data_IF_362909048045
#
_entry.id   IF_362909048045
#
_cell.length_a   1.000
_cell.length_b   1.000
_cell.length_c   1.000
_cell.angle_alpha   90.00
_cell.angle_beta   90.00
_cell.angle_gamma   90.00
#
_symmetry.space_group_name_H-M   'P 1'
#
loop_
_entity.id
_entity.type
_entity.pdbx_description
1 polymer ?
#
# COMPACT_ATOMS: atom_id res chain seq x y z
N UNK A 1 0.77 -12.16 -8.89
CA UNK A 1 -0.17 -12.87 -8.10
C UNK A 1 -0.44 -11.77 -7.01
N UNK A 2 0.73 -12.29 -6.05
CA UNK A 2 0.79 -11.88 -4.70
C UNK A 2 0.69 -10.17 -4.40
N UNK A 3 1.69 -9.54 -5.38
CA UNK A 3 1.28 -8.17 -5.04
C UNK A 3 -0.46 -7.60 -5.66
N UNK A 4 -0.83 -7.83 -6.85
CA UNK A 4 -2.36 -7.91 -7.26
C UNK A 4 -2.96 -7.97 -5.44
N UNK A 5 -3.37 -8.88 -4.98
CA UNK A 5 -3.86 -9.38 -3.93
C UNK A 5 -3.39 -8.39 -2.77
N UNK A 6 -2.59 -8.49 -2.62
CA UNK A 6 -2.05 -7.31 -1.36
C UNK A 6 -2.27 -5.79 -1.51
N UNK A 7 -2.46 -5.20 -2.97
CA UNK A 7 -2.48 -3.93 -3.19
C UNK A 7 -4.00 -3.73 -3.66
N UNK A 8 -5.12 -5.06 -3.86
CA UNK A 8 -6.28 -4.53 -3.97
C UNK A 8 -6.64 -4.84 -1.66
N UNK A 9 -5.96 -5.27 -1.22
CA UNK A 9 -6.20 -5.53 0.34
C UNK A 9 -5.67 -4.52 1.39
N UNK A 10 -4.67 -3.87 0.48
CA UNK A 10 -4.43 -2.18 1.31
C UNK A 10 -5.33 -1.04 0.50
N UNK A 11 -5.65 -1.04 -0.51
CA UNK A 11 -6.58 -0.17 -0.85
C UNK A 11 -8.24 -0.08 -0.31
N UNK A 12 -8.29 -1.54 -0.29
CA UNK A 12 -9.90 -1.73 0.20
C UNK A 12 -10.04 -1.26 1.12
N UNK A 13 -9.05 -1.77 2.36
CA UNK A 13 -9.03 -1.53 3.74
C UNK A 13 -8.94 -0.14 3.97
N UNK A 14 -8.05 0.53 3.19
CA UNK A 14 -7.30 1.76 3.71
C UNK A 14 -8.84 3.00 2.78
N UNK A 15 -9.51 2.36 1.89
CA UNK A 15 -10.68 3.34 1.40
C UNK A 15 -11.74 3.76 2.75
N UNK A 16 -12.13 2.14 3.24
CA UNK A 16 -13.05 2.16 4.53
C UNK A 16 -12.57 2.72 5.63
N UNK A 17 -11.15 2.38 6.55
CA UNK A 17 -11.02 2.77 7.59
C UNK A 17 -10.86 4.22 7.14
N UNK A 18 -9.95 5.00 5.83
CA UNK A 18 -9.65 6.52 5.91
C UNK A 18 -11.39 6.38 5.68
N UNK A 19 -12.09 6.44 5.31
CA UNK A 19 -13.82 7.49 5.25
C UNK A 19 -14.07 7.10 6.69
N UNK A 20 -13.99 6.12 7.20
CA UNK A 20 -14.46 5.75 8.87
C UNK A 20 -13.87 6.83 9.88
N UNK A 21 -12.92 6.99 9.80
CA UNK A 21 -11.94 7.84 10.57
C UNK A 21 -12.12 9.57 9.99
N UNK A 22 -12.64 9.72 8.61
CA UNK A 22 -12.90 11.22 8.13
C UNK A 22 -14.17 11.49 8.91
N UNK A 23 -14.99 10.60 8.60
CA UNK A 23 -16.49 11.12 8.35
C UNK A 23 -17.30 10.54 9.70
N UNK A 24 -16.95 9.27 10.73
CA UNK A 24 -17.83 8.61 11.69
C UNK A 24 -17.05 9.14 12.70
N UNK A 25 -17.92 10.06 14.33
CA UNK A 25 -17.84 10.11 14.99
C UNK A 25 -16.73 9.48 16.58
N UNK A 26 -15.92 8.90 16.21
CA UNK A 26 -15.37 7.52 16.70
C UNK A 26 -14.47 8.10 17.84
N UNK A 27 -14.92 7.23 18.81
CA UNK A 27 -14.12 7.94 19.95
C UNK A 27 -12.62 7.20 20.26
N UNK A 28 -11.71 7.91 20.60
CA UNK A 28 -10.23 8.13 20.78
C UNK A 28 -9.60 7.82 19.23
N UNK A 29 -10.29 8.65 17.64
CA UNK A 29 -9.46 8.86 16.96
C UNK A 29 -8.21 9.87 16.86
N UNK A 30 -8.00 10.37 17.35
CA UNK A 30 -6.78 11.00 17.49
C UNK A 30 -5.67 10.46 17.72
N UNK A 31 -5.73 9.87 18.88
CA UNK A 31 -4.96 8.57 19.59
C UNK A 31 -4.56 7.46 18.66
N UNK A 32 -5.82 7.12 17.89
CA UNK A 32 -5.68 5.98 17.43
C UNK A 32 -4.64 6.20 15.77
N UNK A 33 -5.05 7.77 15.11
CA UNK A 33 -4.11 7.98 13.91
C UNK A 33 -2.74 8.41 14.45
N UNK A 34 -2.43 8.83 15.83
CA UNK A 34 -1.42 9.38 16.29
C UNK A 34 -0.68 7.35 16.43
N UNK A 35 -1.31 6.73 16.80
CA UNK A 35 -0.91 5.17 17.30
C UNK A 35 -0.39 4.37 15.51
N UNK A 36 -1.07 4.46 14.89
CA UNK A 36 -0.74 4.23 13.30
C UNK A 36 0.14 4.67 12.82
N UNK A 37 0.49 6.12 12.89
CA UNK A 37 1.39 6.62 12.40
C UNK A 37 3.02 6.65 13.02
N UNK A 38 3.13 6.12 14.36
CA UNK A 38 4.54 5.64 15.36
C UNK A 38 4.51 4.33 14.84
N UNK A 39 3.26 3.67 14.55
CA UNK A 39 3.78 1.99 14.26
C UNK A 39 4.40 2.21 12.98
N UNK A 40 4.22 2.97 11.59
CA UNK A 40 4.77 3.33 10.59
C UNK A 40 6.18 3.82 10.51
N UNK A 41 6.59 4.30 11.48
CA UNK A 41 7.70 4.70 12.00
C UNK A 41 8.86 4.07 12.27
N UNK A 42 8.54 2.98 13.01
CA UNK A 42 9.11 1.53 12.99
C UNK A 42 9.79 0.97 11.45
N UNK A 43 11.07 0.60 11.53
CA UNK A 43 11.49 0.65 10.07
C UNK A 43 11.21 -1.01 9.90
N UNK A 44 10.56 -1.59 9.24
CA UNK A 44 9.91 -3.01 9.12
C UNK A 44 11.18 -4.25 9.30
N UNK A 45 12.40 -4.00 9.02
CA UNK A 45 13.33 -4.86 9.08
C UNK A 45 13.86 -4.92 10.64
N UNK A 46 13.52 -3.88 11.33
CA UNK A 46 13.63 -4.04 12.99
C UNK A 46 12.34 -5.44 13.17
N UNK A 47 11.31 -5.63 12.97
CA UNK A 47 10.19 -6.04 13.43
C UNK A 47 9.90 -7.29 12.47
N UNK A 48 10.96 -7.99 11.37
CA UNK A 48 11.16 -9.41 11.01
C UNK A 48 10.97 -10.74 11.69
N UNK A 49 12.26 -10.66 13.13
CA UNK A 49 12.35 -11.14 14.27
C UNK A 49 10.71 -11.63 14.64
N UNK A 50 10.09 -10.76 14.90
CA UNK A 50 8.48 -10.80 15.63
C UNK A 50 8.07 -11.06 14.87
N UNK A 51 7.98 -10.70 13.66
CA UNK A 51 7.00 -11.26 13.01
C UNK A 51 6.98 -12.52 12.46
N UNK A 52 8.05 -13.16 12.17
CA UNK A 52 8.35 -14.30 12.11
C UNK A 52 7.91 -15.40 12.86
N UNK A 53 8.07 -15.42 14.20
CA UNK A 53 7.74 -15.72 15.33
C UNK A 53 6.37 -15.90 15.36
N UNK A 54 5.85 -14.85 15.14
CA UNK A 54 4.32 -14.64 15.15
C UNK A 54 3.50 -15.79 13.78
N UNK A 55 4.21 -15.79 12.94
CA UNK A 55 3.75 -16.63 11.46
C UNK A 55 3.85 -17.91 11.64
N UNK A 56 5.04 -17.93 12.47
CA UNK A 56 5.53 -19.81 13.07
C UNK A 56 4.01 -20.38 14.22
N UNK A 57 3.91 -19.29 15.09
CA UNK A 57 3.12 -19.28 16.23
C UNK A 57 1.22 -19.67 15.12
N UNK A 58 0.97 -19.01 14.46
CA UNK A 58 -0.72 -19.19 13.90
C UNK A 58 0.08 -20.08 12.56
N UNK A 59 1.36 -20.62 12.10
CA UNK A 59 1.32 -21.83 10.90
C UNK A 59 1.14 -20.91 9.68
N UNK A 60 0.96 -19.62 9.94
CA UNK A 60 1.50 -19.08 8.52
C UNK A 60 2.62 -19.10 8.03
N UNK A 61 3.86 -19.06 8.36
CA UNK A 61 5.28 -19.02 8.12
C UNK A 61 5.33 -20.03 6.68
N UNK A 62 6.28 -19.33 6.29
CA UNK A 62 6.61 -20.04 4.36
C UNK A 62 5.62 -20.29 3.70
N UNK A 63 4.04 -19.18 4.03
CA UNK A 63 3.40 -19.13 3.01
C UNK A 63 2.64 -18.57 2.32
N UNK A 64 2.90 -18.37 1.02
CA UNK A 64 2.45 -16.96 -0.16
C UNK A 64 1.25 -15.91 1.39
N UNK A 65 0.59 -16.83 1.65
CA UNK A 65 -1.24 -16.07 2.88
C UNK A 65 0.02 -15.06 3.98
N UNK A 66 0.90 -15.66 4.13
CA UNK A 66 1.66 -15.05 5.61
C UNK A 66 2.28 -13.44 5.14
N UNK A 67 2.95 -14.01 3.77
CA UNK A 67 3.72 -12.91 3.17
C UNK A 67 2.47 -11.72 2.71
N UNK A 68 1.25 -12.09 1.90
CA UNK A 68 0.58 -11.18 1.65
C UNK A 68 0.02 -10.32 2.87
N UNK A 69 -0.10 -11.18 3.96
CA UNK A 69 -0.97 -10.93 5.35
C UNK A 69 0.06 -9.44 5.77
N UNK A 70 1.25 -9.97 6.19
CA UNK A 70 2.15 -8.93 6.76
C UNK A 70 2.36 -7.82 5.82
N UNK A 71 2.69 -7.65 4.69
CA UNK A 71 3.03 -6.72 3.18
C UNK A 71 1.88 -6.05 3.41
N UNK A 72 0.49 -6.43 3.73
CA UNK A 72 -0.75 -5.52 3.88
C UNK A 72 -0.72 -5.15 5.05
N UNK A 73 -0.72 -5.15 6.11
CA UNK A 73 -0.40 -4.82 7.32
C UNK A 73 0.12 -3.74 7.81
N UNK A 74 1.46 -4.06 7.48
CA UNK A 74 2.52 -3.21 7.51
C UNK A 74 2.55 -1.53 6.05
N UNK A 75 1.81 -1.81 5.35
CA UNK A 75 1.36 -0.97 4.38
C UNK A 75 0.06 0.15 5.07
N UNK A 76 -0.72 -0.55 5.57
CA UNK A 76 -2.09 -0.40 6.11
C UNK A 76 -2.10 1.55 6.85
N UNK A 77 -1.08 1.21 7.78
CA UNK A 77 -0.77 2.96 8.35
C UNK A 77 -1.05 3.81 7.40
N UNK A 78 -0.38 3.96 6.53
CA UNK A 78 -0.11 5.05 5.59
C UNK A 78 -1.55 5.46 4.51
N UNK A 79 -1.61 4.04 4.12
CA UNK A 79 -2.85 4.05 3.27
C UNK A 79 -4.06 4.54 4.04
N UNK A 80 -4.10 4.29 4.89
CA UNK A 80 -5.42 4.79 6.19
C UNK A 80 -4.93 6.12 6.33
N UNK A 81 -3.82 6.43 6.73
CA UNK A 81 -3.73 8.15 6.90
C UNK A 81 -3.57 8.85 5.21
N UNK A 82 -3.11 8.20 4.18
CA UNK A 82 -3.68 9.06 3.11
C UNK A 82 -4.91 8.94 2.71
N UNK A 83 -5.63 8.16 2.66
CA UNK A 83 -7.23 7.79 2.40
C UNK A 83 -7.82 8.88 2.98
N UNK A 84 -7.46 9.23 4.60
CA UNK A 84 -8.12 10.03 5.41
C UNK A 84 -8.18 11.65 5.26
N UNK A 85 -6.63 11.45 4.75
CA UNK A 85 -6.19 12.93 3.94
C UNK A 85 -7.30 13.21 2.78
N UNK A 86 -7.46 12.30 1.82
CA UNK A 86 -8.69 12.42 0.50
C UNK A 86 -9.68 12.65 1.11
N UNK A 87 -10.31 12.10 2.02
CA UNK A 87 -11.75 12.25 2.28
C UNK A 87 -11.92 13.51 3.47
N UNK A 88 -11.40 14.11 4.11
CA UNK A 88 -11.34 14.98 4.65
C UNK A 88 -11.17 16.24 3.65
N UNK A 89 -10.83 16.44 2.68
CA UNK A 89 -10.69 17.51 1.08
C UNK A 89 -12.47 17.19 0.87
N UNK A 90 -12.94 16.48 0.62
CA UNK A 90 -14.69 16.29 -0.27
C UNK A 90 -15.10 17.12 1.14
N UNK A 91 -15.89 17.55 0.28
CA UNK A 91 -16.93 19.16 1.14
C UNK A 91 -18.32 18.61 2.16
N UNK A 92 -18.59 18.27 3.11
CA UNK A 92 -19.80 17.76 3.43
C UNK A 92 -20.82 17.62 3.29
N UNK A 93 -21.26 18.79 2.57
CA UNK A 93 -22.42 18.91 2.17
C UNK A 93 -22.67 18.08 0.79
N UNK A 94 -21.80 17.24 -0.10
CA UNK A 94 -21.68 16.13 -0.90
C UNK A 94 -22.40 15.46 -0.67
N UNK A 95 -22.30 14.91 1.19
CA UNK A 95 -22.83 13.15 1.40
C UNK A 95 -23.40 13.87 2.68
N UNK A 96 -24.01 15.01 2.96
CA UNK A 96 -25.32 15.43 3.60
C UNK A 96 -26.50 15.34 2.72
N UNK A 97 -26.22 16.34 1.05
CA UNK A 97 -27.41 16.12 0.52
C UNK A 97 -28.19 14.47 0.05
N UNK A 98 -26.99 13.97 -0.27
CA UNK A 98 -27.30 12.29 -0.70
C UNK A 98 -28.20 11.85 0.81
N UNK A 99 -27.92 12.00 2.06
CA UNK A 99 -28.14 11.58 3.09
C UNK A 99 -30.10 11.81 3.09
N UNK A 100 -30.22 13.48 2.72
CA UNK A 100 -31.26 13.86 2.77
C UNK A 100 -32.40 13.69 1.29
N UNK A 101 -31.62 13.27 0.27
CA UNK A 101 -32.53 12.68 -0.64
C UNK A 101 -32.82 10.92 -0.49
N UNK A 102 -32.08 10.53 0.85
CA UNK A 102 -33.13 9.15 1.46
C UNK A 102 -32.04 8.35 1.14
N UNK A 103 -30.75 8.79 0.60
CA UNK A 103 -29.89 7.20 0.08
C UNK A 103 -29.18 6.88 1.79
N UNK A 104 -28.83 5.33 1.36
CA UNK A 104 -28.26 4.70 2.51
C UNK A 104 -26.87 5.46 2.82
N UNK A 105 -26.26 5.63 4.05
CA UNK A 105 -24.89 5.91 4.29
C UNK A 105 -23.86 5.19 2.84
N UNK A 106 -23.79 3.89 2.76
CA UNK A 106 -23.26 2.86 1.90
C UNK A 106 -23.24 3.38 0.66
N UNK A 107 -24.52 3.92 0.30
CA UNK A 107 -24.79 4.45 -0.90
C UNK A 107 -24.02 5.64 -1.47
N UNK A 108 -24.35 6.54 -0.56
CA UNK A 108 -23.57 7.54 -0.48
C UNK A 108 -22.20 7.77 -0.43
N UNK A 109 -21.66 7.13 0.24
CA UNK A 109 -19.93 6.52 0.65
C UNK A 109 -19.98 6.35 -1.28
N UNK A 110 -20.46 4.69 -1.61
CA UNK A 110 -19.66 4.64 -2.94
C UNK A 110 -19.94 5.40 -4.16
N UNK A 111 -21.43 5.96 -4.23
CA UNK A 111 -21.57 6.51 -5.57
C UNK A 111 -21.06 7.98 -5.39
N UNK A 112 -21.23 8.47 -4.46
CA UNK A 112 -20.95 10.15 -4.38
C UNK A 112 -19.47 10.27 -3.95
N UNK A 113 -19.13 9.94 -2.61
CA UNK A 113 -18.06 10.43 -2.03
C UNK A 113 -16.50 9.88 -2.66
N UNK A 114 -16.75 8.09 -2.62
CA UNK A 114 -15.70 7.22 -3.76
C UNK A 114 -14.87 7.83 -4.56
N UNK A 115 -16.03 7.82 -5.87
CA UNK A 115 -15.60 8.85 -6.96
C UNK A 115 -14.32 10.19 -6.72
N UNK A 116 -15.32 10.91 -5.65
CA UNK A 116 -14.36 12.51 -4.95
C UNK A 116 -12.86 12.26 -4.78
N UNK A 117 -12.95 11.09 -4.28
CA UNK A 117 -11.21 10.63 -3.56
C UNK A 117 -10.37 9.76 -4.82
N UNK A 118 -11.31 9.28 -6.06
CA UNK A 118 -10.11 8.73 -6.56
C UNK A 118 -8.79 9.07 -7.17
N UNK A 119 -8.63 10.51 -6.96
CA UNK A 119 -6.94 10.83 -7.17
C UNK A 119 -6.23 10.19 -6.06
N UNK A 120 -6.63 10.15 -4.57
CA UNK A 120 -5.84 9.38 -3.69
C UNK A 120 -6.40 7.88 -3.83
N UNK A 121 -7.31 7.44 -4.44
CA UNK A 121 -6.80 5.58 -4.62
C UNK A 121 -6.16 5.44 -5.36
N UNK A 122 -5.76 6.29 -6.44
CA UNK A 122 -4.57 6.15 -7.90
C UNK A 122 -3.20 6.43 -7.23
N UNK A 123 -3.73 7.42 -5.92
CA UNK A 123 -2.03 8.08 -5.63
C UNK A 123 -1.25 6.43 -4.78
N UNK A 124 -2.62 6.43 -3.69
CA UNK A 124 -2.25 5.03 -2.77
C UNK A 124 -1.95 3.98 -3.74
N UNK A 125 -2.26 3.59 -4.69
CA UNK A 125 -2.42 2.48 -6.00
C UNK A 125 -0.61 2.00 -6.01
N UNK A 126 -0.37 3.53 -7.03
CA UNK A 126 0.79 3.76 -7.28
C UNK A 126 2.17 3.54 -5.96
N UNK A 127 2.00 4.33 -4.81
CA UNK A 127 2.74 4.13 -3.59
C UNK A 127 2.88 2.29 -3.45
N UNK A 128 1.34 1.93 -3.33
CA UNK A 128 1.57 0.56 -2.87
C UNK A 128 2.09 -0.38 -3.78
N UNK A 129 2.37 0.12 -4.96
CA UNK A 129 2.53 -1.17 -6.52
C UNK A 129 3.77 -0.67 -6.43
N UNK A 130 4.90 0.28 -5.62
CA UNK A 130 6.53 0.60 -6.04
C UNK A 130 6.70 0.46 -4.67
N UNK A 131 6.32 0.40 -3.28
CA UNK A 131 6.52 -0.43 -2.32
C UNK A 131 6.52 -1.91 -2.08
N UNK A 132 5.83 -2.76 -2.79
CA UNK A 132 5.63 -4.39 -3.18
C UNK A 132 6.66 -4.98 -4.12
N UNK A 133 6.66 -3.68 -5.47
CA UNK A 133 7.67 -4.03 -6.24
C UNK A 133 8.98 -3.96 -6.16
N UNK A 134 9.39 -2.96 -5.22
CA UNK A 134 10.91 -2.85 -4.63
C UNK A 134 11.45 -3.81 -3.63
N UNK A 135 10.29 -5.23 -2.64
CA UNK A 135 10.69 -5.05 -1.39
C UNK A 135 10.81 -6.68 -1.76
N UNK A 136 11.70 -6.96 -1.31
CA UNK A 136 13.01 -8.75 -1.33
C UNK A 136 12.35 -9.22 -0.12
N UNK A 137 13.03 -8.48 0.75
CA UNK A 137 13.35 -9.32 2.41
C UNK A 137 12.45 -9.70 2.92
N UNK A 138 11.26 -9.25 3.12
CA UNK A 138 10.36 -10.30 3.61
C UNK A 138 9.96 -11.55 2.72
N UNK A 139 9.33 -11.17 1.61
CA UNK A 139 9.31 -12.03 1.17
C UNK A 139 10.21 -13.52 1.15
N UNK A 140 11.72 -13.14 1.13
CA UNK A 140 12.75 -13.93 1.04
C UNK A 140 12.95 -14.58 2.57
N UNK A 141 12.37 -13.87 3.37
CA UNK A 141 13.04 -14.28 4.92
C UNK A 141 11.81 -15.24 5.63
N UNK A 142 10.52 -14.95 4.94
CA UNK A 142 8.95 -15.04 5.28
C UNK A 142 8.59 -16.26 5.10
N UNK A 143 9.10 -16.16 3.25
CA UNK A 143 8.47 -18.01 2.78
C UNK A 143 9.83 -18.58 2.07
N UNK A 144 10.96 -19.10 2.11
CA UNK A 144 11.99 -19.31 1.71
C UNK A 144 11.95 -20.43 0.84
N UNK A 145 10.74 -21.51 1.32
CA UNK A 145 11.28 -22.76 0.84
C UNK A 145 9.83 -22.66 -0.35
N UNK A 146 9.23 -21.72 -0.57
CA UNK A 146 7.66 -21.61 -1.11
C UNK A 146 7.85 -21.25 -3.01
N UNK A 147 8.91 -21.56 -3.16
CA UNK A 147 9.29 -20.93 -4.42
C UNK A 147 8.77 -19.32 -4.58
N UNK A 148 8.64 -18.59 -3.83
CA UNK A 148 8.01 -17.03 -3.69
C UNK A 148 9.58 -16.74 -4.10
N UNK A 149 9.95 -16.80 -5.18
CA UNK A 149 11.17 -15.94 -6.08
C UNK A 149 10.04 -14.44 -6.06
N UNK A 150 10.62 -13.53 -5.58
CA UNK A 150 10.49 -11.93 -6.45
C UNK A 150 11.21 -11.28 -7.19
N UNK A 151 10.88 -11.14 -8.20
CA UNK A 151 11.98 -10.10 -9.12
C UNK A 151 12.93 -9.37 -8.32
N UNK A 152 13.08 -8.81 -7.76
CA UNK A 152 13.31 -8.10 -6.95
C UNK A 152 14.61 -9.22 -6.01
N UNK A 153 13.71 -9.84 -5.31
CA UNK A 153 15.16 -10.89 -4.91
C UNK A 153 15.88 -12.01 -5.62
N UNK A 154 15.42 -11.93 -6.96
CA UNK A 154 16.38 -12.22 -8.06
C UNK A 154 17.75 -11.90 -8.52
N UNK A 155 16.78 -10.42 -8.43
CA UNK A 155 18.19 -9.10 -8.87
C UNK A 155 19.01 -9.38 -8.08
N UNK A 156 18.63 -9.25 -6.58
CA UNK A 156 19.62 -9.20 -5.80
C UNK A 156 20.43 -10.65 -5.47
N UNK A 157 20.00 -11.75 -5.67
CA UNK A 157 20.89 -12.51 -5.92
C UNK A 157 21.98 -12.80 -6.89
N UNK A 158 21.80 -12.78 -8.40
CA UNK A 158 22.42 -12.45 -9.32
C UNK A 158 23.97 -11.35 -9.06
N UNK A 159 23.64 -10.97 -7.91
CA UNK A 159 24.89 -9.91 -6.76
C UNK A 159 25.44 -10.64 -6.29
N UNK A 160 24.75 -11.57 -5.74
CA UNK A 160 25.70 -12.51 -4.59
C UNK A 160 26.25 -13.46 -5.13
N UNK A 161 25.85 -13.93 -6.12
CA UNK A 161 27.10 -14.91 -6.39
C UNK A 161 27.76 -14.35 -7.51
N UNK A 162 29.27 -13.96 -6.61
CA UNK A 162 30.14 -13.54 -7.23
C UNK A 162 30.97 -14.56 -8.33
N UNK A 163 30.90 -15.78 -8.23
CA UNK A 163 31.43 -16.72 -9.09
C UNK A 163 31.12 -16.81 -10.46
N UNK A 164 29.77 -16.80 -10.89
CA UNK A 164 28.81 -17.11 -12.00
C UNK A 164 28.44 -15.35 -12.74
N UNK A 165 29.03 -14.00 -11.83
CA UNK A 165 28.56 -12.98 -12.40
C UNK A 165 27.82 -12.81 -13.66
N UNK A 166 27.11 -12.94 -14.16
CA UNK A 166 26.92 -12.88 -16.02
C UNK A 166 25.93 -11.85 -15.73
N UNK A 167 27.01 -10.10 -16.41
CA UNK A 167 26.48 -9.07 -16.17
C UNK A 167 25.42 -8.84 -17.32
N UNK A 168 25.80 -9.22 -18.43
CA UNK A 168 24.88 -9.28 -19.36
C UNK A 168 23.49 -9.51 -18.99
N UNK A 169 23.14 -10.80 -18.25
CA UNK A 169 21.61 -11.08 -17.66
C UNK A 169 21.61 -10.25 -16.62
N UNK A 170 22.47 -10.10 -15.90
CA UNK A 170 21.85 -8.39 -14.83
C UNK A 170 21.33 -7.65 -15.49
N UNK A 171 22.00 -6.85 -16.79
CA UNK A 171 21.72 -5.83 -17.20
C UNK A 171 20.00 -6.11 -17.47
N UNK A 172 19.51 -7.42 -18.43
CA UNK A 172 18.68 -7.38 -18.80
C UNK A 172 17.65 -7.71 -18.11
N UNK A 173 17.92 -8.50 -16.58
CA UNK A 173 16.36 -8.23 -15.55
C UNK A 173 16.46 -7.01 -15.18
N UNK A 174 17.59 -6.35 -14.89
CA UNK A 174 17.62 -4.66 -13.69
C UNK A 174 16.26 -3.95 -15.08
N UNK A 175 17.11 -4.21 -16.44
CA UNK A 175 16.34 -3.20 -17.25
C UNK A 175 14.63 -3.72 -17.68
N UNK A 176 14.68 -5.07 -17.43
CA UNK A 176 12.99 -5.48 -17.02
C UNK A 176 12.06 -5.23 -16.07
N UNK A 177 13.40 -5.05 -14.93
CA UNK A 177 12.65 -4.41 -13.43
C UNK A 177 12.21 -3.23 -13.24
N UNK A 178 13.16 -2.15 -14.24
CA UNK A 178 12.88 -0.86 -14.02
C UNK A 178 12.11 -0.59 -15.13
N UNK A 179 11.47 -1.28 -15.97
CA UNK A 179 10.48 -1.27 -17.06
C UNK A 179 9.12 -0.90 -16.28
N UNK A 180 8.52 -1.59 -15.78
CA UNK A 180 7.36 -1.19 -14.85
C UNK A 180 7.07 0.22 -14.03
N UNK A 181 8.14 0.58 -13.39
CA UNK A 181 8.41 1.77 -12.90
C UNK A 181 8.46 2.79 -13.88
N UNK A 182 9.43 2.98 -14.66
CA UNK A 182 9.15 3.89 -15.96
C UNK A 182 7.84 4.27 -16.21
N UNK A 183 7.33 2.69 -16.54
CA UNK A 183 5.64 3.05 -17.46
C UNK A 183 4.92 3.67 -16.41
N UNK A 184 4.56 3.37 -15.31
CA UNK A 184 3.84 3.91 -14.20
C UNK A 184 4.41 5.67 -13.73
N UNK A 185 5.71 5.72 -14.01
CA UNK A 185 6.07 7.16 -13.62
C UNK A 185 5.36 8.05 -14.77
N UNK A 186 5.65 7.77 -16.04
CA UNK A 186 5.41 8.86 -17.07
C UNK A 186 3.42 8.85 -17.27
N UNK A 187 3.13 7.52 -16.86
CA UNK A 187 1.44 7.36 -16.98
C UNK A 187 1.08 8.51 -15.64
N UNK A 188 1.73 8.70 -14.53
CA UNK A 188 0.98 9.02 -12.98
C UNK A 188 1.77 10.13 -12.58
N UNK A 189 2.78 10.53 -13.49
CA UNK A 189 3.57 12.22 -13.03
C UNK A 189 2.69 12.93 -12.45
N UNK A 190 1.78 13.81 -14.22
CA UNK A 190 0.77 14.57 -14.16
C UNK A 190 0.10 14.23 -12.97
N UNK A 191 -0.71 13.36 -12.59
CA UNK A 191 -1.61 12.79 -11.14
C UNK A 191 -1.27 13.18 -10.08
N UNK A 192 0.32 13.05 -9.55
CA UNK A 192 0.76 12.83 -8.43
C UNK A 192 1.16 13.99 -8.04
N UNK A 193 2.01 15.20 -9.33
CA UNK A 193 2.19 16.64 -9.29
C UNK A 193 0.92 17.43 -8.67
N UNK A 194 -0.41 16.95 -9.46
CA UNK A 194 -1.29 17.82 -9.21
C UNK A 194 -2.09 17.59 -6.85
N UNK A 195 -1.63 16.46 -6.92
CA UNK A 195 -1.65 16.15 -5.08
C UNK A 195 -0.98 16.74 -4.85
N UNK A 196 0.11 17.30 -4.87
CA UNK A 196 1.53 18.15 -4.29
C UNK A 196 0.89 19.53 -4.59
N UNK A 197 0.48 20.02 -5.37
CA UNK A 197 0.11 21.28 -6.43
C UNK A 197 -0.93 22.12 -5.89
N UNK A 198 -2.39 20.76 -5.29
CA UNK A 198 -3.28 21.32 -5.20
C UNK A 198 -3.63 22.18 -3.61
N UNK A 199 -2.18 22.74 -2.80
CA UNK A 199 -2.22 23.18 -1.44
C UNK A 199 -2.04 24.42 -1.78
N UNK A 200 -1.69 25.33 -2.83
CA UNK A 200 -0.83 26.63 -3.01
C UNK A 200 -2.27 27.58 -3.77
N UNK A 201 -3.48 27.11 -4.17
CA UNK A 201 -4.30 28.78 -4.58
C UNK A 201 -5.05 28.55 -3.40
N UNK A 202 -4.60 29.60 -2.37
CA UNK A 202 -5.40 30.72 -1.76
C UNK A 202 -5.33 31.70 -2.36
#
# INVERSE_FOLDING_TARGET
>A
RQMCIRDRLVLSVSSTAGYALSRLNLPFRREFLAGVLILHAFPSITLIIAIFLILQLIGLYNTLIGVIIVMTSLQLPLGIWIMKGFYDSVPWEIEMAGLQDGASRFTVWYRLVLPQVRPGIIALGVFSFLSGWGEYILPTVLAPANNVQVLSGYLASLIADDRNFEFNLFKSVGLFYATPVVIMYLFFQDKLMNIYGGGTKG
#
